data_IF_558090479207
#
_entry.id   IF_558090479207
#
_cell.length_a   1.000
_cell.length_b   1.000
_cell.length_c   1.000
_cell.angle_alpha   90.00
_cell.angle_beta   90.00
_cell.angle_gamma   90.00
#
_symmetry.space_group_name_H-M   'P 1'
#
loop_
_entity.id
_entity.type
_entity.pdbx_description
1 polymer ?
#
# COMPACT_ATOMS: atom_id res chain seq x y z
N UNK A 1 27.16 9.07 -12.84
CA UNK A 1 27.04 7.91 -12.96
C UNK A 1 25.24 7.90 -12.56
N UNK A 2 24.26 7.70 -13.76
CA UNK A 2 22.92 7.23 -13.75
C UNK A 2 22.90 5.99 -13.58
N UNK A 3 22.87 5.60 -12.08
CA UNK A 3 22.12 4.05 -12.42
C UNK A 3 20.86 4.25 -12.68
N UNK A 4 20.45 3.48 -14.23
CA UNK A 4 19.44 3.01 -14.88
C UNK A 4 18.08 2.56 -13.81
N UNK A 5 18.03 3.01 -12.75
CA UNK A 5 17.46 2.74 -11.64
C UNK A 5 16.39 1.96 -11.94
N UNK A 6 16.13 0.95 -11.97
CA UNK A 6 14.57 0.25 -11.58
C UNK A 6 14.45 0.27 -10.46
N UNK A 7 12.96 1.18 -10.82
CA UNK A 7 12.00 2.00 -9.37
C UNK A 7 11.85 1.04 -8.66
N UNK A 8 12.35 -0.24 -7.63
CA UNK A 8 11.70 -0.90 -7.03
C UNK A 8 10.90 -0.46 -6.53
N UNK A 9 9.56 -0.70 -5.82
CA UNK A 9 8.89 0.29 -4.70
C UNK A 9 7.04 0.58 -5.15
N UNK A 10 6.36 1.19 -3.81
CA UNK A 10 5.12 1.48 -4.48
C UNK A 10 4.83 3.11 -4.62
N UNK A 11 4.27 3.37 -5.10
CA UNK A 11 3.56 4.76 -5.28
C UNK A 11 2.05 4.19 -4.41
N UNK A 12 1.81 5.27 -3.64
CA UNK A 12 0.61 5.67 -2.94
C UNK A 12 -0.77 6.85 -3.65
N UNK A 13 -2.10 5.85 -3.60
CA UNK A 13 -3.10 7.01 -3.71
C UNK A 13 -4.30 6.90 -2.93
N UNK A 14 -4.65 7.95 -2.76
CA UNK A 14 -6.44 7.48 -1.92
C UNK A 14 -7.48 7.54 -3.21
N UNK A 15 -8.50 6.95 -3.21
CA UNK A 15 -9.83 6.55 -3.43
C UNK A 15 -10.75 6.23 -3.16
N UNK A 16 -11.89 6.95 -3.09
CA UNK A 16 -13.49 6.26 -2.79
C UNK A 16 -13.65 4.86 -2.49
N UNK A 17 -13.99 4.65 -1.67
CA UNK A 17 -14.24 2.77 -1.95
C UNK A 17 -14.97 2.00 -2.66
N UNK A 18 -16.08 2.96 -3.38
CA UNK A 18 -16.18 2.90 -4.69
C UNK A 18 -15.52 2.41 -5.96
N UNK A 19 -14.24 3.06 -5.60
CA UNK A 19 -13.13 2.48 -7.24
C UNK A 19 -12.37 1.46 -6.22
N UNK A 20 -12.46 0.62 -5.18
CA UNK A 20 -11.70 -0.29 -5.17
C UNK A 20 -11.87 -1.53 -6.29
N UNK A 21 -10.21 -2.15 -7.16
CA UNK A 21 -10.42 -3.25 -7.56
C UNK A 21 -10.41 -4.13 -7.57
N UNK A 22 -10.24 -4.59 -6.29
CA UNK A 22 -10.67 -6.15 -5.54
C UNK A 22 -11.20 -5.90 -4.31
N UNK A 23 -12.77 -5.96 -4.37
CA UNK A 23 -13.76 -5.22 -2.99
C UNK A 23 -13.61 -6.45 -2.22
N UNK A 24 -13.62 -7.35 -2.90
CA UNK A 24 -13.69 -9.02 -1.59
C UNK A 24 -12.13 -9.10 -1.48
N UNK A 25 -11.30 -8.61 -1.38
CA UNK A 25 -9.78 -8.66 -0.66
C UNK A 25 -9.63 -7.36 0.41
N UNK A 26 -10.97 -6.84 0.43
CA UNK A 26 -10.53 -5.38 1.46
C UNK A 26 -10.63 -5.78 2.55
N UNK A 27 -10.09 -6.31 3.43
CA UNK A 27 -9.94 -6.97 5.12
C UNK A 27 -10.60 -6.13 5.57
N UNK A 28 -10.72 -4.71 5.66
CA UNK A 28 -11.47 -3.86 6.75
C UNK A 28 -13.20 -3.70 6.36
N UNK A 29 -14.10 -4.26 7.64
CA UNK A 29 -15.43 -4.36 7.86
C UNK A 29 -15.77 -2.46 9.07
N UNK A 30 -15.04 -1.74 8.84
CA UNK A 30 -14.65 -0.34 9.52
C UNK A 30 -15.78 0.68 8.95
N UNK A 31 -16.44 0.34 7.67
CA UNK A 31 -17.14 1.28 7.02
C UNK A 31 -16.19 2.87 6.43
N UNK A 32 -14.66 2.23 5.87
CA UNK A 32 -14.24 3.12 5.72
C UNK A 32 -14.79 4.38 4.35
N UNK A 33 -14.77 5.08 4.12
CA UNK A 33 -14.98 5.99 2.78
C UNK A 33 -14.33 6.02 1.33
N UNK A 34 -13.34 5.76 2.16
CA UNK A 34 -12.04 5.90 1.66
C UNK A 34 -10.67 4.83 1.82
N UNK A 35 -10.06 4.82 0.94
CA UNK A 35 -8.94 3.36 0.40
C UNK A 35 -7.58 4.29 0.32
N UNK A 36 -7.24 3.21 0.05
CA UNK A 36 -5.11 3.41 0.10
C UNK A 36 -5.39 2.62 -1.00
N UNK A 37 -4.81 2.54 -2.44
CA UNK A 37 -3.90 1.99 -2.95
C UNK A 37 -2.06 2.01 -3.08
N UNK A 38 -1.80 0.61 -3.23
CA UNK A 38 -0.51 0.66 -3.30
C UNK A 38 -0.33 0.11 -4.95
N UNK A 39 0.00 1.14 -5.74
CA UNK A 39 0.44 0.79 -7.05
C UNK A 39 2.30 -0.04 -7.47
N UNK A 40 2.39 -0.61 -8.24
CA UNK A 40 3.87 -1.26 -8.19
C UNK A 40 4.38 -0.40 -9.48
N UNK A 41 5.42 0.00 -9.36
CA UNK A 41 6.65 0.93 -10.33
C UNK A 41 6.82 0.06 -11.43
N UNK A 42 6.58 -1.29 -11.03
CA UNK A 42 7.19 -2.18 -12.38
C UNK A 42 5.51 -2.79 -13.23
N UNK A 43 4.83 -3.29 -12.75
CA UNK A 43 3.10 -3.21 -13.41
C UNK A 43 2.44 -2.10 -13.66
N UNK A 44 3.06 -0.95 -12.69
CA UNK A 44 1.51 -0.14 -13.08
C UNK A 44 0.34 -0.50 -12.22
N UNK A 45 0.19 -1.59 -11.70
CA UNK A 45 -0.86 -2.61 -11.33
C UNK A 45 -1.27 -1.71 -9.52
N UNK A 46 -2.69 -1.94 -9.61
CA UNK A 46 -2.97 -2.10 -7.98
C UNK A 46 -2.49 -3.41 -7.91
N UNK A 47 -1.40 -3.56 -6.37
CA UNK A 47 -1.43 -4.55 -6.01
C UNK A 47 -1.88 -5.02 -4.56
N UNK A 48 -2.64 -3.66 -3.55
CA UNK A 48 -2.73 -3.57 -2.80
C UNK A 48 -3.77 -3.04 -2.06
N UNK A 49 -4.68 -2.89 -1.31
CA UNK A 49 -6.12 -1.94 -0.82
C UNK A 49 -5.99 -1.65 0.58
N UNK A 50 -6.48 -0.81 1.00
CA UNK A 50 -6.24 -0.69 2.65
C UNK A 50 -7.13 0.45 3.18
N UNK A 51 -7.99 0.13 3.26
CA UNK A 51 -8.33 1.65 4.27
C UNK A 51 -6.85 1.61 5.42
N UNK A 52 -7.53 3.55 5.75
CA UNK A 52 -6.36 4.41 6.59
C UNK A 52 -5.98 3.57 7.89
N UNK A 53 -6.93 2.60 8.83
CA UNK A 53 -6.22 1.97 10.15
C UNK A 53 -5.42 1.01 9.14
N UNK A 54 -5.97 0.05 8.38
CA UNK A 54 -5.28 -1.31 7.98
C UNK A 54 -3.52 -0.60 7.50
N UNK A 55 -4.06 0.33 6.40
CA UNK A 55 -2.43 1.18 6.15
C UNK A 55 -1.38 1.50 7.29
N UNK A 56 -1.96 2.64 8.37
CA UNK A 56 -1.35 2.64 9.80
C UNK A 56 -0.89 1.61 10.01
N UNK A 57 -1.49 0.10 10.53
CA UNK A 57 -1.38 -0.92 10.90
C UNK A 57 0.42 -1.68 10.40
N UNK A 58 -0.22 -1.65 9.10
CA UNK A 58 1.07 -2.45 7.86
C UNK A 58 2.07 -1.69 8.26
N UNK A 59 2.36 0.05 8.26
CA UNK A 59 3.41 0.53 8.38
C UNK A 59 3.87 0.40 9.55
N UNK A 60 3.31 0.70 10.74
CA UNK A 60 3.86 0.26 12.21
C UNK A 60 4.62 -1.03 12.19
N UNK A 61 3.87 -2.36 11.42
CA UNK A 61 4.77 -3.22 11.52
C UNK A 61 5.77 -3.40 10.82
N UNK A 62 5.95 -2.74 9.25
CA UNK A 62 6.93 -2.69 8.68
C UNK A 62 8.11 -1.68 9.28
N UNK A 63 7.90 -0.82 10.10
CA UNK A 63 8.60 0.02 10.16
C UNK A 63 9.13 -0.69 11.60
N UNK A 64 8.58 -1.12 12.50
CA UNK A 64 8.96 -2.25 13.74
C UNK A 64 9.93 -3.29 13.60
N UNK A 65 9.97 -4.26 12.31
CA UNK A 65 10.72 -4.88 11.40
C UNK A 65 12.34 -4.41 11.16
N UNK A 66 12.12 -2.75 10.24
CA UNK A 66 13.46 -2.34 10.13
C UNK A 66 14.23 -1.78 11.36
N UNK A 67 13.25 -1.58 11.98
CA UNK A 67 13.77 -0.99 13.47
C UNK A 67 14.60 -2.76 14.41
N UNK A 68 14.25 -3.78 14.76
CA UNK A 68 15.03 -4.96 14.65
C UNK A 68 15.79 -5.91 14.30
N UNK A 69 15.57 -5.21 12.87
CA UNK A 69 17.27 -5.78 12.08
C UNK A 69 18.53 -4.50 11.74
N UNK A 70 19.54 -4.86 11.91
CA UNK A 70 20.58 -4.20 11.55
C UNK A 70 20.88 -4.53 10.47
N UNK A 71 20.66 -3.67 9.04
CA UNK A 71 20.94 -3.75 7.62
C UNK A 71 22.40 -4.54 7.34
#
# INVERSE_FOLDING_TARGET
MTIGGFQSGFSARKVPRAEVKWEQFLICSHGCEEVIQLISHVSGEVEFELCKIEAERMGNVLLAAVKTESC
#
